data_IF_277190981726
#
_entry.id   IF_277190981726
#
_cell.length_a   1.000
_cell.length_b   1.000
_cell.length_c   1.000
_cell.angle_alpha   90.00
_cell.angle_beta   90.00
_cell.angle_gamma   90.00
#
_symmetry.space_group_name_H-M   'P 1'
#
loop_
_entity.id
_entity.type
_entity.pdbx_description
1 polymer ?
#
# COMPACT_ATOMS: atom_id res chain seq x y z
N UNK A 1 9.58 3.78 -2.08
CA UNK A 1 10.11 2.55 -1.79
C UNK A 1 11.68 2.55 -1.19
N UNK A 2 11.90 2.34 -0.17
CA UNK A 2 12.91 1.97 0.22
C UNK A 2 13.54 0.45 0.60
N UNK A 3 13.83 -0.07 -0.30
CA UNK A 3 13.84 -2.07 0.13
C UNK A 3 15.85 -1.42 1.28
N UNK A 4 16.20 -0.77 1.03
CA UNK A 4 17.34 -1.30 2.41
C UNK A 4 17.35 -0.63 3.56
N UNK A 5 16.02 0.41 3.98
CA UNK A 5 15.26 0.69 5.05
C UNK A 5 14.43 0.21 5.50
N UNK A 6 13.84 -0.71 4.38
CA UNK A 6 12.34 -1.50 5.03
C UNK A 6 13.16 -2.61 4.92
N UNK A 7 12.93 -3.18 6.29
CA UNK A 7 13.62 -4.91 6.71
C UNK A 7 12.56 -5.22 7.61
N UNK A 8 12.65 -6.78 7.89
CA UNK A 8 12.12 -7.71 8.30
C UNK A 8 12.49 -8.81 9.29
N UNK A 9 12.53 -9.48 10.19
CA UNK A 9 12.57 -10.15 11.16
C UNK A 9 12.22 -11.55 11.77
N UNK A 10 11.15 -11.83 10.74
CA UNK A 10 10.04 -12.64 11.02
C UNK A 10 10.31 -13.96 11.37
N UNK A 11 11.50 -14.22 10.33
CA UNK A 11 11.39 -16.12 10.28
C UNK A 11 13.01 -16.28 10.93
N UNK A 12 13.95 -15.09 11.13
CA UNK A 12 14.84 -15.75 12.33
C UNK A 12 15.71 -14.34 12.70
N UNK A 13 15.50 -13.98 14.22
CA UNK A 13 16.08 -12.79 14.97
C UNK A 13 16.98 -12.12 14.39
N UNK A 14 18.33 -13.07 13.87
CA UNK A 14 19.20 -13.02 13.50
C UNK A 14 19.43 -12.19 12.10
N UNK A 15 18.58 -12.35 11.72
CA UNK A 15 18.82 -12.44 10.03
C UNK A 15 17.29 -11.45 9.27
N UNK A 16 17.88 -10.45 9.27
CA UNK A 16 17.67 -8.98 8.09
C UNK A 16 17.16 -9.68 6.80
N UNK A 17 15.89 -9.26 7.03
CA UNK A 17 15.64 -8.93 4.88
C UNK A 17 15.03 -7.85 4.43
N UNK A 18 15.52 -7.34 3.63
CA UNK A 18 15.46 -6.29 2.77
C UNK A 18 14.07 -6.41 1.82
N UNK A 19 13.34 -5.12 1.87
CA UNK A 19 11.84 -5.14 0.94
C UNK A 19 12.46 -4.79 -0.07
N UNK A 20 13.16 -5.35 -0.61
CA UNK A 20 13.34 -5.39 -2.12
C UNK A 20 12.03 -5.61 -3.35
N UNK A 21 11.27 -6.61 -2.77
CA UNK A 21 10.21 -6.80 -3.24
C UNK A 21 8.91 -5.83 -3.42
N UNK A 22 9.18 -4.69 -2.59
CA UNK A 22 8.05 -3.62 -2.83
C UNK A 22 6.81 -3.71 -1.64
N UNK A 23 6.72 -4.60 -1.14
CA UNK A 23 5.72 -4.44 -0.10
C UNK A 23 6.04 -3.79 1.41
N UNK A 24 6.65 -3.93 1.55
CA UNK A 24 7.15 -3.01 2.80
C UNK A 24 7.16 -1.45 2.36
N UNK A 25 6.26 -0.73 2.13
CA UNK A 25 6.53 0.99 1.73
C UNK A 25 6.87 1.80 3.38
N UNK A 26 7.77 2.38 2.85
CA UNK A 26 8.15 3.04 3.79
C UNK A 26 7.18 4.99 3.01
N UNK A 27 7.30 5.13 2.24
CA UNK A 27 7.07 6.45 1.42
C UNK A 27 5.90 5.78 0.13
N UNK A 28 4.49 6.11 0.77
CA UNK A 28 3.41 5.74 -0.32
C UNK A 28 3.18 6.03 -1.81
N UNK A 29 4.02 7.61 -1.39
CA UNK A 29 3.94 8.87 -3.17
C UNK A 29 5.14 8.84 -3.61
N UNK A 30 6.03 8.07 -3.20
CA UNK A 30 7.35 8.56 -3.64
C UNK A 30 8.22 7.81 -4.64
N UNK A 31 8.78 7.94 -6.16
CA UNK A 31 9.50 6.62 -6.32
C UNK A 31 10.52 6.30 -6.06
N UNK A 32 11.35 5.34 -5.62
CA UNK A 32 12.53 4.53 -5.26
C UNK A 32 13.56 5.13 -5.95
N UNK A 33 14.61 5.84 -5.93
CA UNK A 33 15.87 6.58 -6.55
C UNK A 33 16.69 5.22 -7.35
N UNK A 34 16.38 4.07 -6.20
CA UNK A 34 17.27 3.00 -7.14
C UNK A 34 16.53 1.95 -8.31
N UNK A 35 15.47 2.40 -8.08
CA UNK A 35 14.76 1.87 -9.71
C UNK A 35 14.70 2.92 -10.53
N UNK A 36 14.76 4.21 -10.62
CA UNK A 36 14.78 5.36 -11.45
C UNK A 36 14.17 6.42 -11.05
N UNK A 37 14.43 7.50 -11.78
CA UNK A 37 13.35 9.18 -11.43
C UNK A 37 11.83 8.89 -11.65
N UNK A 38 11.27 9.83 -11.52
CA UNK A 38 9.48 9.87 -11.85
C UNK A 38 9.67 9.92 -13.53
N UNK A 39 10.92 10.91 -13.88
CA UNK A 39 10.75 11.09 -15.41
C UNK A 39 11.08 9.67 -16.19
N UNK A 40 11.79 8.85 -15.76
CA UNK A 40 12.16 7.46 -16.26
C UNK A 40 10.79 6.96 -16.22
N UNK A 41 10.06 6.61 -15.07
CA UNK A 41 8.89 6.06 -14.56
C UNK A 41 8.17 6.50 -15.90
N UNK A 42 7.81 7.78 -15.98
CA UNK A 42 6.71 8.01 -17.41
C UNK A 42 7.61 7.99 -18.43
N UNK A 43 8.79 7.84 -19.00
CA UNK A 43 9.15 7.33 -20.44
C UNK A 43 8.71 5.90 -20.13
N UNK A 44 9.21 4.92 -18.76
CA UNK A 44 8.61 3.58 -19.24
C UNK A 44 7.56 3.42 -19.73
N UNK A 45 6.40 4.27 -18.99
CA UNK A 45 4.69 4.13 -19.21
C UNK A 45 4.52 4.47 -20.94
N UNK A 46 4.92 5.31 -21.24
CA UNK A 46 4.95 6.21 -22.23
C UNK A 46 5.22 4.72 -23.42
N UNK A 47 6.55 4.18 -23.31
CA UNK A 47 7.19 3.14 -24.03
C UNK A 47 6.03 2.11 -24.31
N UNK A 48 5.45 1.54 -23.11
CA UNK A 48 4.54 0.41 -23.27
C UNK A 48 3.33 0.93 -23.77
N UNK A 49 2.90 2.03 -23.73
CA UNK A 49 1.71 2.43 -24.27
C UNK A 49 2.50 2.54 -25.69
N UNK A 50 3.28 2.95 -25.89
CA UNK A 50 3.35 3.06 -27.56
C UNK A 50 3.47 1.74 -28.44
N UNK A 51 3.74 0.37 -27.33
CA UNK A 51 3.68 -1.02 -27.68
C UNK A 51 2.27 -1.53 -27.87
N UNK A 52 0.89 -0.59 -27.14
CA UNK A 52 -0.44 -1.18 -27.00
C UNK A 52 0.11 -1.61 -25.80
N UNK A 53 0.48 -2.02 -24.74
CA UNK A 53 0.83 -2.29 -23.34
C UNK A 53 -0.07 -1.36 -22.29
N UNK A 54 -0.98 -2.71 -21.57
CA UNK A 54 -1.29 -1.72 -20.49
C UNK A 54 -0.24 -1.81 -19.24
N UNK A 55 -0.53 -0.68 -18.50
CA UNK A 55 0.68 -1.02 -17.01
C UNK A 55 -0.02 -0.65 -16.24
N UNK A 56 -0.24 -1.59 -15.23
CA UNK A 56 -0.85 -1.29 -13.88
C UNK A 56 0.13 -1.79 -12.89
N UNK A 57 -0.03 -0.61 -11.64
CA UNK A 57 0.34 -0.51 -10.40
C UNK A 57 0.11 -1.50 -9.47
N UNK A 58 1.23 -2.40 -9.03
CA UNK A 58 0.67 -3.19 -7.37
C UNK A 58 0.66 -2.29 -6.35
N UNK A 59 -0.01 -2.09 -6.11
CA UNK A 59 -0.74 -1.20 -4.68
C UNK A 59 -0.44 -2.04 -3.61
N UNK A 60 0.36 -1.63 -2.60
CA UNK A 60 -0.46 -2.16 -0.83
C UNK A 60 -0.67 -0.83 -0.40
N UNK A 61 -1.79 -1.04 -0.04
CA UNK A 61 -2.91 -0.02 1.17
C UNK A 61 -2.86 -0.65 2.51
N UNK A 62 -2.53 -1.76 2.71
CA UNK A 62 -2.71 -2.50 3.88
C UNK A 62 -2.03 -2.12 5.12
N UNK A 63 -0.79 -1.65 4.31
CA UNK A 63 -0.13 -1.51 5.73
C UNK A 63 1.03 -0.68 5.69
N UNK A 64 2.17 -0.23 6.04
CA UNK A 64 3.10 0.50 6.02
C UNK A 64 4.25 -0.04 6.75
N UNK A 65 5.65 0.06 6.32
CA UNK A 65 6.94 -0.30 7.39
C UNK A 65 7.29 0.67 8.49
N UNK A 66 7.32 0.00 9.67
CA UNK A 66 7.34 1.45 11.21
C UNK A 66 8.25 2.27 10.80
N UNK A 67 8.95 2.18 9.52
CA UNK A 67 10.35 3.34 9.37
C UNK A 67 9.63 4.49 8.26
N UNK A 68 8.19 4.61 8.12
CA UNK A 68 7.33 4.98 7.30
C UNK A 68 7.34 6.48 8.54
N UNK A 69 7.33 7.75 7.93
CA UNK A 69 7.34 9.23 8.71
C UNK A 69 5.82 9.28 8.56
N UNK A 70 5.09 9.06 7.90
CA UNK A 70 3.14 8.74 8.82
C UNK A 70 3.41 7.95 9.90
N UNK A 71 3.50 6.92 9.93
CA UNK A 71 3.96 6.15 11.21
C UNK A 71 4.28 6.71 12.87
N UNK A 72 5.57 7.59 11.70
CA UNK A 72 6.35 8.28 13.33
C UNK A 72 5.28 10.09 13.82
N UNK A 73 4.42 10.19 12.62
CA UNK A 73 4.34 11.28 12.91
C UNK A 73 2.27 10.97 13.36
N UNK A 74 2.14 9.78 13.30
CA UNK A 74 0.62 9.57 13.64
C UNK A 74 0.59 7.92 13.84
N UNK A 75 1.27 7.46 15.09
CA UNK A 75 1.40 6.38 15.88
C UNK A 75 -0.09 5.35 16.12
N UNK A 76 -0.91 6.08 16.42
CA UNK A 76 -1.98 6.07 16.47
C UNK A 76 -3.10 6.00 15.34
N UNK A 77 -2.35 5.69 13.93
CA UNK A 77 -3.09 5.40 12.58
C UNK A 77 -3.16 3.86 12.23
N UNK A 78 -2.18 2.98 13.67
CA UNK A 78 -2.23 1.32 13.41
C UNK A 78 -3.51 1.28 14.32
N UNK A 79 -4.07 -0.06 13.82
CA UNK A 79 -4.62 -1.04 14.78
C UNK A 79 -3.87 -1.58 15.64
N UNK A 80 -4.50 -2.57 16.86
CA UNK A 80 -3.96 -2.59 17.99
C UNK A 80 -3.02 -4.34 17.33
N UNK A 81 -1.77 -4.44 18.45
CA UNK A 81 -0.70 -5.23 17.94
C UNK A 81 -1.08 -6.48 18.99
N UNK A 82 -1.81 -5.68 20.45
CA UNK A 82 -2.28 -6.77 21.53
C UNK A 82 -3.97 -6.48 21.72
N UNK A 83 -4.25 -7.72 21.58
CA UNK A 83 -6.15 -7.81 21.46
C UNK A 83 -6.27 -7.86 22.54
N UNK A 84 -7.88 -7.51 23.20
CA UNK A 84 -8.05 -7.55 24.24
C UNK A 84 -8.32 -8.40 25.39
N UNK A 85 -7.86 -9.92 24.90
CA UNK A 85 -7.88 -11.11 25.77
C UNK A 85 -5.98 -11.19 25.56
N UNK A 86 -5.30 -10.53 25.18
CA UNK A 86 -3.75 -10.47 25.50
C UNK A 86 -3.05 -10.96 24.00
N UNK A 87 -3.43 -11.96 23.50
CA UNK A 87 -2.69 -12.29 22.28
C UNK A 87 -2.14 -11.19 21.20
N UNK A 88 -1.01 -11.71 20.90
CA UNK A 88 -0.93 -10.04 19.62
C UNK A 88 -1.74 -10.72 18.47
N UNK A 89 -1.78 -9.68 17.55
CA UNK A 89 -2.66 -9.64 16.41
C UNK A 89 -1.82 -9.84 15.16
N UNK A 90 -1.48 -10.97 15.38
CA UNK A 90 -0.25 -10.94 14.18
C UNK A 90 -1.06 -12.39 13.48
N UNK A 91 -0.85 -12.34 11.94
CA UNK A 91 -1.56 -13.56 11.39
C UNK A 91 -3.04 -14.26 11.70
N UNK A 92 -3.34 -13.31 12.21
CA UNK A 92 -5.01 -13.63 12.34
C UNK A 92 -5.80 -13.81 11.29
N UNK A 93 -5.71 -14.48 10.35
CA UNK A 93 -6.00 -13.57 8.67
C UNK A 93 -7.28 -13.80 8.65
N UNK A 94 -8.20 -14.44 9.30
CA UNK A 94 -9.95 -14.95 9.02
C UNK A 94 -10.23 -14.02 10.63
N UNK A 95 -9.71 -14.27 11.57
CA UNK A 95 -10.14 -13.90 13.31
C UNK A 95 -10.18 -12.36 12.67
N UNK A 96 -9.13 -11.83 12.79
CA UNK A 96 -8.70 -10.26 12.92
C UNK A 96 -8.51 -9.97 11.29
N UNK A 97 -9.46 -10.18 10.41
CA UNK A 97 -9.37 -10.16 9.52
C UNK A 97 -8.68 -8.49 8.89
N UNK A 98 -9.46 -7.13 9.32
CA UNK A 98 -9.61 -6.00 8.63
C UNK A 98 -8.16 -5.52 9.65
N UNK A 99 -7.37 -6.15 11.28
CA UNK A 99 -7.33 -5.08 11.75
C UNK A 99 -5.52 -6.25 12.03
N UNK A 100 -5.64 -7.50 11.51
CA UNK A 100 -4.42 -8.59 11.98
C UNK A 100 -3.05 -7.74 11.39
N UNK A 101 -1.88 -7.66 12.12
CA UNK A 101 -0.75 -6.88 11.32
C UNK A 101 -0.19 -8.49 10.40
N UNK A 102 0.59 -8.10 9.67
CA UNK A 102 1.26 -8.97 8.75
C UNK A 102 2.68 -9.60 9.25
N UNK A 103 3.38 -8.65 10.20
CA UNK A 103 4.30 -8.72 11.00
C UNK A 103 4.47 -7.44 11.61
N UNK A 104 5.65 -7.67 12.79
CA UNK A 104 5.29 -6.54 13.40
C UNK A 104 6.41 -5.20 12.46
N UNK A 105 7.21 -5.52 11.90
CA UNK A 105 7.94 -4.43 11.48
C UNK A 105 6.84 -3.54 10.21
N UNK A 106 5.90 -4.12 9.82
CA UNK A 106 4.76 -3.61 9.08
C UNK A 106 3.42 -3.56 9.58
N UNK A 107 3.21 -2.45 10.12
CA UNK A 107 1.49 -2.16 10.93
C UNK A 107 0.67 -2.49 10.54
N UNK A 108 -0.30 -3.35 10.26
CA UNK A 108 -2.10 -2.70 9.71
C UNK A 108 -2.00 -1.56 9.74
N UNK A 109 -2.77 -0.75 9.08
CA UNK A 109 -3.40 0.52 9.02
C UNK A 109 -4.83 0.67 9.68
N UNK A 110 -5.22 1.28 10.49
CA UNK A 110 -6.57 1.20 10.80
C UNK A 110 -7.82 1.91 9.56
N UNK A 111 -7.72 1.63 8.36
CA UNK A 111 -8.41 2.20 7.38
C UNK A 111 -10.12 2.29 7.20
N UNK A 112 -10.49 1.67 8.69
CA UNK A 112 -12.02 2.25 8.88
C UNK A 112 -12.34 3.62 9.47
N UNK A 113 -11.27 3.86 10.22
CA UNK A 113 -11.17 5.30 10.40
C UNK A 113 -11.05 6.51 9.63
N UNK A 114 -11.82 7.08 9.23
CA UNK A 114 -11.83 8.34 8.11
C UNK A 114 -10.50 9.01 7.60
N UNK A 115 -10.11 9.48 9.25
CA UNK A 115 -8.67 10.29 9.15
C UNK A 115 -7.76 9.50 8.53
N UNK A 116 -7.89 7.61 8.58
CA UNK A 116 -6.48 7.43 8.31
C UNK A 116 -6.79 7.08 6.89
N UNK A 117 -8.01 6.99 6.30
CA UNK A 117 -8.63 6.17 4.82
C UNK A 117 -8.30 7.61 4.01
N UNK A 118 -9.16 8.30 4.27
CA UNK A 118 -8.96 9.88 3.47
C UNK A 118 -7.59 9.83 2.76
N UNK A 119 -5.77 10.24 3.67
CA UNK A 119 -4.91 10.34 3.17
C UNK A 119 -4.14 9.39 2.34
N UNK A 120 -4.80 8.19 3.05
CA UNK A 120 -4.14 6.91 2.40
C UNK A 120 -5.04 6.58 1.36
N UNK A 121 -5.93 6.85 0.59
CA UNK A 121 -6.93 6.99 -0.82
C UNK A 121 -6.44 8.02 -1.36
N UNK A 122 -5.93 9.36 -0.70
CA UNK A 122 -5.25 10.27 -1.89
C UNK A 122 -3.52 9.85 -2.05
N UNK A 123 -2.98 9.23 -1.31
CA UNK A 123 -1.81 8.60 -1.43
C UNK A 123 -1.77 7.38 -2.85
N UNK A 124 -2.81 6.74 -2.84
CA UNK A 124 -2.90 5.91 -3.95
C UNK A 124 -3.60 6.59 -5.43
N UNK A 125 -4.38 7.42 -5.04
CA UNK A 125 -4.99 8.18 -5.71
C UNK A 125 -3.56 9.65 -6.48
N UNK A 126 -2.60 9.97 -5.94
CA UNK A 126 -1.24 10.55 -6.73
C UNK A 126 -1.05 10.11 -7.55
N UNK A 127 -0.70 8.40 -7.61
CA UNK A 127 0.22 7.80 -8.88
C UNK A 127 -0.96 7.71 -9.72
N UNK A 128 -2.26 7.45 -10.01
CA UNK A 128 -2.83 7.71 -11.43
C UNK A 128 -3.35 9.51 -11.90
N UNK A 129 -2.88 10.20 -10.83
CA UNK A 129 -3.35 11.83 -11.08
C UNK A 129 -1.74 12.21 -11.66
N UNK A 130 -0.70 11.48 -11.30
CA UNK A 130 0.55 11.93 -11.50
C UNK A 130 1.58 11.61 -12.77
N UNK A 131 1.23 10.16 -13.01
CA UNK A 131 1.58 8.94 -13.87
C UNK A 131 0.22 8.66 -14.77
N UNK A 132 1.01 8.04 -15.84
CA UNK A 132 0.05 7.41 -16.99
C UNK A 132 -0.35 5.68 -16.43
N UNK A 133 -0.58 5.36 -15.56
CA UNK A 133 -0.92 4.30 -15.10
C UNK A 133 -2.84 3.71 -15.77
N UNK A 134 -2.70 2.49 -16.06
CA UNK A 134 -4.06 1.66 -16.36
C UNK A 134 -4.55 1.16 -15.02
N UNK A 135 -4.11 1.38 -14.03
CA UNK A 135 -4.92 0.66 -13.09
C UNK A 135 -3.87 0.33 -11.70
N UNK A 136 -4.53 -0.20 -11.03
CA UNK A 136 -3.93 -1.19 -10.00
C UNK A 136 -3.93 -2.45 -10.02
N UNK A 137 -3.45 -3.49 -9.19
CA UNK A 137 -3.20 -4.59 -8.92
C UNK A 137 -3.77 -4.32 -6.94
N UNK A 138 -3.93 -4.47 -6.13
CA UNK A 138 -4.36 -4.23 -5.25
C UNK A 138 -3.47 -5.30 -4.34
N UNK A 139 -2.35 -5.07 -3.77
CA UNK A 139 -2.06 -6.08 -2.27
C UNK A 139 -2.88 -6.05 -1.30
N UNK A 140 -3.39 -7.57 -0.46
CA UNK A 140 -4.05 -7.84 0.56
C UNK A 140 -5.57 -7.24 0.51
N UNK A 141 -5.92 -7.42 -0.51
CA UNK A 141 -7.17 -7.14 -0.47
C UNK A 141 -8.56 -7.29 0.11
N UNK A 142 -8.04 -8.74 0.69
CA UNK A 142 -9.13 -9.52 1.77
C UNK A 142 -8.82 -8.61 2.84
N UNK A 143 -7.98 -8.09 3.57
CA UNK A 143 -7.72 -7.21 4.40
C UNK A 143 -8.36 -5.38 4.92
N UNK A 144 -8.63 -5.26 3.40
CA UNK A 144 -8.49 -3.75 3.32
C UNK A 144 -10.37 -3.79 3.31
N UNK A 145 -10.89 -2.51 4.19
CA UNK A 145 -12.56 -2.43 4.55
C UNK A 145 -13.27 -1.93 3.19
N UNK A 146 -14.21 -2.14 3.10
CA UNK A 146 -15.70 -1.54 2.14
C UNK A 146 -15.50 -0.27 1.99
N UNK A 147 -14.88 0.89 3.21
CA UNK A 147 -14.99 2.06 3.25
C UNK A 147 -14.13 2.47 2.43
N UNK A 148 -12.72 1.97 2.50
CA UNK A 148 -11.63 2.25 1.81
C UNK A 148 -11.74 2.28 0.10
N UNK A 149 -12.41 0.94 -0.34
CA UNK A 149 -12.78 0.95 -1.59
C UNK A 149 -13.86 2.03 -2.41
N UNK A 150 -14.70 2.10 -1.30
CA UNK A 150 -15.80 3.30 -1.83
C UNK A 150 -15.38 4.59 -1.90
N UNK A 151 -14.06 4.77 -0.79
CA UNK A 151 -13.78 6.32 -0.90
C UNK A 151 -12.69 6.55 -2.33
N UNK A 152 -11.99 5.43 -2.38
CA UNK A 152 -11.11 5.31 -3.37
C UNK A 152 -11.69 5.36 -4.74
N UNK A 153 -12.46 4.72 -5.18
CA UNK A 153 -12.82 4.74 -6.20
C UNK A 153 -14.07 5.78 -6.48
N UNK A 154 -14.73 6.38 -5.59
CA UNK A 154 -15.45 7.56 -5.36
C UNK A 154 -14.06 9.21 -6.03
N UNK A 155 -13.50 9.12 -5.06
CA UNK A 155 -12.01 10.26 -5.61
C UNK A 155 -11.36 9.53 -7.28
N UNK A 156 -11.35 8.62 -7.60
CA UNK A 156 -10.60 8.22 -8.97
C UNK A 156 -12.06 8.85 -10.00
N UNK A 157 -12.85 8.07 -9.76
CA UNK A 157 -14.31 8.84 -10.95
C UNK A 157 -14.43 10.34 -10.52
N UNK A 158 -14.26 10.93 -9.62
CA UNK A 158 -14.49 12.14 -9.24
C UNK A 158 -13.05 12.75 -10.16
N UNK A 159 -12.32 12.30 -9.94
CA UNK A 159 -10.77 13.22 -10.87
C UNK A 159 -10.49 12.98 -12.15
N UNK A 160 -10.99 11.54 -12.86
CA UNK A 160 -10.96 11.37 -14.27
C UNK A 160 -12.28 10.35 -14.68
N UNK A 161 -13.06 11.40 -14.65
CA UNK A 161 -14.28 10.61 -15.32
C UNK A 161 -14.21 9.79 -16.14
N UNK A 162 -13.47 9.83 -17.13
CA UNK A 162 -13.37 9.42 -18.53
C UNK A 162 -12.56 8.33 -18.35
N UNK A 163 -11.91 8.13 -17.85
CA UNK A 163 -10.79 7.42 -17.68
C UNK A 163 -11.35 5.61 -17.23
N UNK A 164 -11.42 4.68 -17.85
CA UNK A 164 -11.47 3.46 -17.46
C UNK A 164 -10.23 2.70 -16.72
N UNK A 165 -10.70 2.54 -15.24
CA UNK A 165 -8.82 1.84 -14.59
C UNK A 165 -9.62 0.73 -14.41
N UNK A 166 -8.24 -0.47 -14.63
CA UNK A 166 -8.47 -1.87 -14.18
C UNK A 166 -8.02 -1.31 -12.87
N UNK A 167 -8.77 -2.56 -11.51
CA UNK A 167 -8.87 -2.76 -10.56
C UNK A 167 -8.90 -4.16 -10.58
N UNK A 168 -7.93 -4.70 -9.97
CA UNK A 168 -7.48 -6.39 -9.81
C UNK A 168 -7.16 -6.80 -8.48
N UNK A 169 -8.09 -6.86 -7.30
CA UNK A 169 -7.47 -7.21 -5.90
C UNK A 169 -6.87 -8.88 -5.74
N UNK A 170 -5.80 -9.34 -5.02
CA UNK A 170 -5.41 -10.27 -4.29
C UNK A 170 -6.14 -10.92 -3.51
N UNK A 171 -6.57 -12.22 -3.59
CA UNK A 171 -7.63 -12.42 -2.63
C UNK A 171 -7.50 -13.91 -2.27
N UNK A 172 -6.78 -14.10 -1.39
CA UNK A 172 -6.20 -16.03 -1.06
C UNK A 172 -6.74 -16.45 0.27
#
# INVERSE_FOLDING_TARGET
QNPYDAWGQNVNPDTKFSGYHGYWPIYSTVVDKRFGTEEELRQMLSTAHDTEMNVILDYVANHLHINSPVLQEHPDWTTDLILPDGRENIALWDEQRLTTWFDKHIPTLDLEREEVCEPMTDSALHWIKNFDFDGYRHDACKHIPLHYWRMLTHKMKSAMPERNMWQIGETY
#
